data_IF_793412625847
#
_entry.id   IF_793412625847
#
_cell.length_a   1.000
_cell.length_b   1.000
_cell.length_c   1.000
_cell.angle_alpha   90.00
_cell.angle_beta   90.00
_cell.angle_gamma   90.00
#
_symmetry.space_group_name_H-M   'P 1'
#
loop_
_entity.id
_entity.type
_entity.pdbx_description
1 polymer ?
#
# COMPACT_ATOMS: atom_id res chain seq x y z
N UNK A 1 -2.47 -46.53 -17.51
CA UNK A 1 -3.90 -45.77 -16.76
C UNK A 1 -3.08 -44.79 -15.58
N UNK A 2 -1.67 -45.22 -14.82
CA UNK A 2 -1.94 -44.59 -13.49
C UNK A 2 -0.95 -43.66 -13.92
N UNK A 3 0.20 -43.38 -15.23
CA UNK A 3 0.68 -42.24 -15.12
C UNK A 3 -0.28 -41.00 -16.00
N UNK A 4 -1.12 -41.24 -16.52
CA UNK A 4 -1.90 -40.15 -16.60
C UNK A 4 -3.02 -39.43 -16.00
N UNK A 5 -2.91 -40.17 -14.63
CA UNK A 5 -3.49 -40.06 -13.44
C UNK A 5 -2.69 -39.25 -12.36
N UNK A 6 -1.17 -39.43 -12.87
CA UNK A 6 -0.34 -38.41 -11.73
C UNK A 6 -0.26 -37.37 -12.38
N UNK A 7 -0.26 -37.27 -13.85
CA UNK A 7 -0.09 -35.75 -14.71
C UNK A 7 -1.40 -35.35 -14.35
N UNK A 8 -2.65 -35.62 -13.63
CA UNK A 8 -3.71 -35.16 -13.58
C UNK A 8 -3.72 -34.47 -12.06
N UNK A 9 -3.15 -35.14 -11.43
CA UNK A 9 -2.99 -34.26 -10.63
C UNK A 9 -1.90 -33.93 -10.11
N UNK A 10 -0.93 -33.56 -10.71
CA UNK A 10 0.46 -32.66 -10.89
C UNK A 10 -0.13 -31.18 -11.37
N UNK A 11 -0.77 -31.17 -12.38
CA UNK A 11 -1.53 -30.39 -13.12
C UNK A 11 -2.49 -29.94 -11.94
N UNK A 12 -3.70 -30.50 -11.63
CA UNK A 12 -4.93 -29.53 -10.54
C UNK A 12 -3.61 -29.22 -9.21
N UNK A 13 -2.41 -29.33 -8.94
CA UNK A 13 -1.45 -29.23 -7.56
C UNK A 13 -0.87 -27.72 -8.07
N UNK A 14 -0.54 -27.95 -9.36
CA UNK A 14 0.04 -26.87 -10.10
C UNK A 14 -0.96 -25.52 -10.05
N UNK A 15 -2.10 -25.78 -10.39
CA UNK A 15 -3.17 -24.63 -10.88
C UNK A 15 -4.11 -23.98 -9.29
N UNK A 16 -3.66 -25.38 -8.56
CA UNK A 16 -4.07 -24.73 -6.76
C UNK A 16 -2.64 -23.85 -6.27
N UNK A 17 -1.70 -24.59 -6.41
CA UNK A 17 -0.35 -23.52 -6.05
C UNK A 17 -0.62 -22.07 -6.68
N UNK A 18 -0.71 -22.12 -7.77
CA UNK A 18 -0.80 -20.73 -8.54
C UNK A 18 -1.78 -19.30 -7.83
N UNK A 19 -2.96 -20.51 -7.44
CA UNK A 19 -4.43 -19.47 -7.21
C UNK A 19 -3.87 -19.32 -5.60
N UNK A 20 -3.51 -20.16 -4.89
CA UNK A 20 -2.92 -19.66 -3.87
C UNK A 20 -2.37 -18.03 -3.62
N UNK A 21 -1.62 -18.24 -4.54
CA UNK A 21 -0.40 -17.22 -4.68
C UNK A 21 -0.78 -15.81 -5.06
N UNK A 22 -2.06 -15.75 -5.19
CA UNK A 22 -2.90 -14.14 -5.30
C UNK A 22 -3.74 -13.98 -4.11
N UNK A 23 -2.43 -13.68 -2.97
CA UNK A 23 -2.66 -13.41 -1.67
C UNK A 23 -2.73 -11.82 -2.42
N UNK A 24 -3.96 -10.88 -2.49
CA UNK A 24 -3.60 -9.55 -3.05
C UNK A 24 -3.16 -8.69 -1.81
N UNK A 25 -1.69 -8.09 -2.13
CA UNK A 25 -1.43 -7.17 -1.45
C UNK A 25 -2.04 -6.36 -1.93
N UNK A 26 -3.28 -5.86 -0.80
CA UNK A 26 -3.83 -4.84 -0.67
C UNK A 26 -3.27 -3.72 -1.04
N UNK A 27 -2.64 -2.80 -2.41
CA UNK A 27 -1.92 -1.70 -2.19
C UNK A 27 -3.12 -0.09 -1.95
N UNK A 28 -2.58 0.09 -0.89
CA UNK A 28 -3.54 1.31 -0.12
C UNK A 28 -3.13 2.11 -1.42
N UNK A 29 -4.11 1.80 -2.28
CA UNK A 29 -4.24 3.23 -3.13
C UNK A 29 -4.30 4.68 -2.94
N UNK A 30 -3.21 5.33 -2.59
CA UNK A 30 -3.44 6.66 -1.88
C UNK A 30 -3.91 7.53 -2.32
N UNK A 31 -4.44 8.04 -3.94
CA UNK A 31 -5.33 8.21 -4.58
C UNK A 31 -6.55 7.95 -3.85
N UNK A 32 -6.97 6.91 -3.77
CA UNK A 32 -8.44 6.82 -3.72
C UNK A 32 -9.08 7.18 -2.14
N UNK A 33 -7.91 6.90 -1.19
CA UNK A 33 -7.89 7.49 -0.12
C UNK A 33 -8.13 9.33 0.53
N UNK A 34 -7.14 9.56 -0.27
CA UNK A 34 -6.99 11.18 -0.93
C UNK A 34 -8.50 11.77 -1.43
N UNK A 35 -9.25 10.83 -2.53
CA UNK A 35 -10.19 11.29 -3.04
C UNK A 35 -11.30 10.96 -1.92
N UNK A 36 -11.42 9.96 -1.20
CA UNK A 36 -12.42 10.23 -0.17
C UNK A 36 -12.50 10.90 0.51
N UNK A 37 -11.30 11.06 1.75
CA UNK A 37 -11.11 12.63 2.47
C UNK A 37 -11.62 13.67 1.76
N UNK A 38 -11.15 14.11 0.19
CA UNK A 38 -11.72 15.27 -0.05
C UNK A 38 -13.30 15.74 -0.57
N UNK A 39 -13.88 14.37 -0.85
CA UNK A 39 -15.27 14.46 -1.06
C UNK A 39 -16.07 14.39 1.04
N UNK A 40 -15.30 14.55 1.99
CA UNK A 40 -16.17 14.50 2.75
C UNK A 40 -15.45 15.51 4.07
N UNK A 41 -14.29 15.82 3.79
CA UNK A 41 -14.09 16.90 4.65
C UNK A 41 -13.54 18.35 4.12
N UNK A 42 -13.44 19.78 4.65
CA UNK A 42 -13.42 20.78 4.30
C UNK A 42 -12.25 20.92 3.70
N UNK A 43 -11.76 21.55 2.77
CA UNK A 43 -10.89 21.86 1.85
C UNK A 43 -9.90 22.44 3.14
N UNK A 44 -8.52 22.40 2.88
CA UNK A 44 -7.40 22.78 3.96
C UNK A 44 -6.62 21.89 5.12
N UNK A 45 -7.67 21.06 5.22
CA UNK A 45 -7.42 20.12 6.13
C UNK A 45 -6.69 19.05 5.76
N UNK A 46 -6.26 18.36 4.75
CA UNK A 46 -5.80 16.93 4.27
C UNK A 46 -4.52 17.63 3.53
N UNK A 47 -3.58 17.06 3.84
CA UNK A 47 -1.81 18.05 3.55
C UNK A 47 -1.16 16.70 2.94
N UNK A 48 -0.71 16.59 1.73
CA UNK A 48 -0.13 15.38 0.88
C UNK A 48 1.25 16.32 0.44
N UNK A 49 1.84 15.59 0.20
CA UNK A 49 3.65 15.62 -0.03
C UNK A 49 3.45 16.63 -1.09
N UNK A 50 2.37 17.27 -2.39
CA UNK A 50 1.91 18.35 -2.85
C UNK A 50 1.77 19.76 -2.57
N UNK A 51 0.98 19.90 -1.56
CA UNK A 51 0.80 20.97 -0.76
C UNK A 51 2.18 21.82 -0.34
N UNK A 52 2.18 23.01 -0.36
CA UNK A 52 2.72 24.20 -0.46
C UNK A 52 3.38 23.80 1.09
N UNK A 53 2.22 23.68 1.99
CA UNK A 53 2.66 23.97 3.11
C UNK A 53 3.05 22.78 3.93
N UNK A 54 2.99 21.70 3.48
CA UNK A 54 3.59 20.14 3.95
C UNK A 54 4.03 20.07 4.72
N UNK A 55 5.49 20.82 4.48
CA UNK A 55 6.91 20.60 5.42
C UNK A 55 6.71 21.11 6.59
N UNK A 56 5.79 22.47 6.76
CA UNK A 56 5.88 23.27 7.88
C UNK A 56 5.03 22.34 8.87
N UNK A 57 3.98 21.95 8.62
CA UNK A 57 2.83 21.26 9.05
C UNK A 57 3.28 20.25 9.55
N UNK A 58 3.87 19.44 8.96
CA UNK A 58 4.52 17.89 9.75
C UNK A 58 5.89 18.13 10.65
N UNK A 59 6.39 19.20 10.37
CA UNK A 59 7.55 19.69 11.11
C UNK A 59 6.58 20.50 12.70
N UNK A 60 5.96 21.32 12.73
CA UNK A 60 5.52 21.85 13.51
C UNK A 60 5.21 21.14 14.66
N UNK A 61 5.05 20.66 14.81
CA UNK A 61 5.29 19.29 16.42
C UNK A 61 5.73 18.45 16.65
N UNK A 62 7.13 18.27 15.49
CA UNK A 62 8.15 17.51 15.65
C UNK A 62 9.16 18.12 17.24
N UNK A 63 9.76 17.38 17.88
CA UNK A 63 10.52 17.33 19.30
C UNK A 63 11.75 16.97 19.35
N UNK A 64 11.61 15.97 18.50
CA UNK A 64 13.17 14.87 18.02
C UNK A 64 13.46 15.91 16.87
N UNK A 65 14.54 16.88 16.54
CA UNK A 65 15.64 17.10 15.59
C UNK A 65 15.99 15.94 14.73
N UNK A 66 16.36 15.34 15.27
CA UNK A 66 17.26 13.54 14.32
C UNK A 66 16.00 13.35 13.18
N UNK A 67 15.22 13.05 13.59
CA UNK A 67 13.48 12.94 12.52
C UNK A 67 13.45 13.71 11.74
N UNK A 68 13.72 14.77 11.64
CA UNK A 68 13.33 16.38 10.48
C UNK A 68 14.03 15.88 9.20
N UNK A 69 15.02 15.10 8.84
CA UNK A 69 15.99 14.57 7.92
C UNK A 69 15.61 12.97 7.67
N UNK A 70 15.55 12.92 6.28
CA UNK A 70 15.62 11.30 5.80
C UNK A 70 16.62 10.39 6.86
N UNK A 71 17.95 11.43 6.65
CA UNK A 71 19.33 11.00 7.22
C UNK A 71 19.18 10.91 8.78
N UNK A 72 18.37 9.62 9.31
CA UNK A 72 18.63 8.97 10.37
C UNK A 72 19.78 8.24 10.56
N UNK A 73 20.95 8.28 11.23
CA UNK A 73 22.18 7.68 11.90
C UNK A 73 22.12 6.27 12.36
#
# INVERSE_FOLDING_TARGET
MAVARSILVALLAAVCIAISSAAAATSVNTTDFVGCLALHLPPGIVYTQSSESYSSVLEFSIKNLRFVTPATP
#
